data_IF_570040541977
#
_entry.id   IF_570040541977
#
_cell.length_a   1.000
_cell.length_b   1.000
_cell.length_c   1.000
_cell.angle_alpha   90.00
_cell.angle_beta   90.00
_cell.angle_gamma   90.00
#
_symmetry.space_group_name_H-M   'P 1'
#
loop_
_entity.id
_entity.type
_entity.pdbx_description
1 polymer ?
#
# COMPACT_ATOMS: atom_id res chain seq x y z
N UNK A 1 5.84 -32.81 -14.67
CA UNK A 1 5.30 -31.64 -14.50
C UNK A 1 7.00 -31.02 -15.00
N UNK A 2 7.23 -30.09 -15.67
CA UNK A 2 8.27 -29.37 -16.28
C UNK A 2 8.92 -28.66 -14.67
N UNK A 3 10.03 -29.07 -14.81
CA UNK A 3 11.05 -28.36 -13.48
C UNK A 3 11.29 -27.32 -13.69
N UNK A 4 10.66 -26.19 -13.39
CA UNK A 4 10.89 -24.28 -13.70
C UNK A 4 12.14 -24.20 -12.58
N UNK A 5 13.02 -23.51 -13.05
CA UNK A 5 14.11 -23.15 -12.41
C UNK A 5 14.35 -21.66 -11.76
N UNK A 6 14.37 -21.69 -10.09
CA UNK A 6 14.20 -20.16 -9.89
C UNK A 6 15.64 -19.81 -10.50
N UNK A 7 15.48 -17.74 -11.05
CA UNK A 7 16.27 -17.57 -12.02
C UNK A 7 17.28 -16.70 -10.82
N UNK A 8 17.52 -16.56 -9.50
CA UNK A 8 18.27 -16.36 -8.26
C UNK A 8 17.72 -17.07 -6.96
N UNK A 9 18.54 -17.04 -6.40
CA UNK A 9 18.39 -17.41 -4.72
C UNK A 9 19.24 -17.11 -3.53
N UNK A 10 18.96 -16.59 -2.47
CA UNK A 10 19.93 -16.46 -1.44
C UNK A 10 20.21 -17.78 -1.33
N UNK A 11 21.10 -17.35 0.11
CA UNK A 11 21.83 -18.52 1.05
C UNK A 11 21.49 -19.55 1.33
N UNK A 12 20.05 -19.58 1.36
CA UNK A 12 19.30 -20.36 1.75
C UNK A 12 18.34 -21.07 0.65
N UNK A 13 18.79 -20.97 -0.59
CA UNK A 13 18.24 -21.50 -1.49
C UNK A 13 17.27 -20.92 -2.18
N UNK A 14 16.40 -19.99 -1.61
CA UNK A 14 15.13 -19.47 -1.49
C UNK A 14 15.01 -17.75 -2.32
N UNK A 15 14.22 -17.88 -2.74
CA UNK A 15 13.73 -16.62 -3.80
C UNK A 15 12.36 -16.19 -3.03
N UNK A 16 12.59 -14.89 -2.60
CA UNK A 16 11.92 -14.02 -1.64
C UNK A 16 11.49 -12.26 -2.41
N UNK A 17 9.85 -12.62 -2.25
CA UNK A 17 9.19 -11.79 -2.48
C UNK A 17 8.33 -10.82 -1.06
N UNK A 18 8.16 -9.77 -1.16
CA UNK A 18 7.70 -9.00 -0.25
C UNK A 18 6.22 -8.39 -1.09
N UNK A 19 5.71 -8.08 -0.49
CA UNK A 19 4.07 -7.27 -0.77
C UNK A 19 3.76 -6.67 -0.13
N UNK A 20 4.05 -5.14 -0.27
CA UNK A 20 3.55 -3.68 0.60
C UNK A 20 2.36 -3.50 0.01
N UNK A 21 1.35 -3.39 0.92
CA UNK A 21 -0.02 -3.17 0.66
C UNK A 21 -0.67 -2.24 1.81
N UNK A 22 -1.68 -1.72 1.61
CA UNK A 22 -2.99 -1.39 2.50
C UNK A 22 -4.07 -2.44 2.58
N UNK A 23 -4.14 -3.03 3.91
CA UNK A 23 -5.38 -3.72 4.17
C UNK A 23 -6.76 -3.59 3.33
N UNK A 24 -7.38 -4.15 2.50
CA UNK A 24 -8.54 -4.34 1.38
C UNK A 24 -7.67 -4.06 0.13
N UNK A 25 -6.52 -3.55 -0.29
CA UNK A 25 -6.07 -3.50 -1.88
C UNK A 25 -5.77 -5.24 -2.16
N UNK A 26 -5.91 -6.13 -1.37
CA UNK A 26 -5.67 -7.59 -1.73
C UNK A 26 -4.84 -8.04 -1.87
N UNK A 27 -3.41 -7.71 -1.68
CA UNK A 27 -2.42 -8.44 -1.76
C UNK A 27 -2.06 -9.68 -0.82
N UNK A 28 -2.81 -9.74 0.28
CA UNK A 28 -2.64 -11.10 0.87
C UNK A 28 -3.53 -12.09 0.05
N UNK A 29 -4.49 -12.08 -0.83
CA UNK A 29 -4.87 -12.91 -2.11
C UNK A 29 -4.13 -13.03 -3.11
N UNK A 30 -3.53 -12.21 -3.46
CA UNK A 30 -1.85 -12.51 -4.49
C UNK A 30 -0.94 -12.59 -3.77
N UNK A 31 -0.74 -13.18 -2.62
CA UNK A 31 0.40 -13.68 -2.22
C UNK A 31 -0.03 -15.23 -2.25
N UNK A 32 -1.32 -15.59 -1.72
CA UNK A 32 -1.96 -17.03 -1.45
C UNK A 32 -1.90 -17.24 -3.06
N UNK A 33 -1.93 -16.75 -4.57
CA UNK A 33 -2.59 -17.09 -5.60
C UNK A 33 -0.95 -17.45 -5.94
N UNK A 34 0.16 -16.23 -5.89
CA UNK A 34 1.51 -16.55 -6.50
C UNK A 34 2.28 -17.90 -5.61
N UNK A 35 2.13 -18.45 -4.17
CA UNK A 35 2.55 -19.40 -3.79
C UNK A 35 1.75 -20.01 -4.44
N UNK A 36 0.42 -20.30 -4.67
CA UNK A 36 -0.37 -21.41 -4.99
C UNK A 36 -0.03 -22.15 -6.26
N UNK A 37 0.22 -20.96 -7.46
CA UNK A 37 0.79 -21.04 -8.90
C UNK A 37 1.90 -21.91 -8.93
N UNK A 38 3.13 -21.36 -8.50
CA UNK A 38 4.42 -22.13 -7.41
C UNK A 38 4.26 -23.33 -7.66
N UNK A 39 3.81 -23.60 -5.72
CA UNK A 39 3.49 -24.65 -5.72
C UNK A 39 2.90 -25.81 -6.63
N UNK A 40 1.31 -25.99 -6.91
CA UNK A 40 1.13 -26.64 -7.84
C UNK A 40 0.90 -26.61 -9.18
N UNK A 41 1.46 -25.79 -9.79
CA UNK A 41 1.73 -25.55 -11.13
C UNK A 41 3.10 -25.74 -11.69
N UNK A 42 3.82 -25.18 -10.87
CA UNK A 42 5.48 -24.96 -11.33
C UNK A 42 6.06 -25.91 -10.82
N UNK A 43 6.21 -26.80 -9.80
CA UNK A 43 6.48 -27.76 -8.92
C UNK A 43 7.98 -27.33 -8.17
N UNK A 44 7.12 -26.00 -7.89
CA UNK A 44 8.39 -26.00 -6.92
C UNK A 44 8.03 -25.52 -5.24
N UNK A 45 8.79 -25.47 -4.61
CA UNK A 45 8.48 -25.83 -2.97
C UNK A 45 8.03 -24.42 -2.51
N UNK A 46 6.78 -23.90 -1.84
CA UNK A 46 6.70 -22.60 -1.29
C UNK A 46 6.41 -22.39 0.33
N UNK A 47 6.01 -20.52 0.26
CA UNK A 47 5.37 -20.77 1.83
C UNK A 47 5.20 -19.49 1.59
N UNK A 48 4.11 -18.83 2.24
CA UNK A 48 3.28 -17.64 2.05
C UNK A 48 2.62 -17.05 3.24
N UNK A 49 2.88 -16.20 4.19
CA UNK A 49 2.19 -16.18 5.18
C UNK A 49 1.88 -14.08 5.31
N UNK A 50 1.26 -13.24 5.84
CA UNK A 50 1.34 -12.36 5.82
C UNK A 50 0.88 -11.38 7.36
N UNK A 51 1.66 -10.17 7.34
CA UNK A 51 2.17 -9.41 8.71
C UNK A 51 0.53 -8.53 8.68
N UNK A 52 -0.07 -8.32 9.55
CA UNK A 52 -1.07 -7.38 9.43
C UNK A 52 -0.90 -6.13 11.01
N UNK A 53 -1.17 -5.10 10.94
CA UNK A 53 -1.17 -4.47 11.87
C UNK A 53 -2.80 -4.51 13.06
N UNK A 54 -2.45 -4.00 13.98
CA UNK A 54 -3.74 -4.16 14.77
C UNK A 54 -5.04 -2.94 14.19
N UNK A 55 -4.86 -2.51 13.67
CA UNK A 55 -5.59 -1.52 12.61
C UNK A 55 -6.76 -1.66 11.52
N UNK A 56 -7.86 -2.05 11.65
CA UNK A 56 -9.18 -2.49 10.84
C UNK A 56 -8.96 -2.41 9.64
N UNK A 57 -8.80 -0.97 9.43
CA UNK A 57 -8.85 -0.73 8.20
C UNK A 57 -7.34 0.79 7.70
N UNK A 58 -6.32 0.77 6.60
CA UNK A 58 -5.45 1.21 6.45
C UNK A 58 -4.35 0.82 6.74
N UNK A 59 -3.94 0.50 7.83
CA UNK A 59 -2.78 -0.90 8.28
C UNK A 59 -2.14 -1.35 7.22
N UNK A 60 -1.04 -1.11 7.01
CA UNK A 60 0.37 -1.77 6.19
C UNK A 60 -0.33 -3.24 6.38
N UNK A 61 0.15 -3.69 5.15
CA UNK A 61 -0.20 -5.33 5.55
C UNK A 61 1.18 -5.49 4.76
N UNK A 62 1.71 -6.96 4.63
CA UNK A 62 2.90 -6.87 4.13
C UNK A 62 2.34 -8.94 4.18
N UNK A 63 3.18 -9.03 2.55
CA UNK A 63 2.60 -10.39 2.75
C UNK A 63 4.35 -10.99 1.97
N UNK A 64 4.62 -12.06 2.22
CA UNK A 64 5.81 -12.57 2.49
C UNK A 64 5.86 -13.86 1.79
N UNK A 65 6.37 -14.30 0.43
CA UNK A 65 6.26 -14.97 -0.20
C UNK A 65 7.66 -15.63 -0.86
N UNK A 66 7.96 -17.21 -0.30
CA UNK A 66 9.11 -17.66 -0.83
C UNK A 66 9.24 -18.62 -1.67
N UNK A 67 10.08 -19.19 -2.54
CA UNK A 67 9.72 -19.98 -3.37
C UNK A 67 11.52 -20.93 -3.39
N UNK A 68 11.38 -22.02 -3.49
CA UNK A 68 12.44 -22.98 -3.34
C UNK A 68 12.27 -24.10 -4.29
N UNK A 69 13.55 -24.67 -4.61
CA UNK A 69 14.00 -25.87 -5.70
C UNK A 69 12.79 -26.70 -4.45
N UNK A 70 12.22 -28.16 -5.18
CA UNK A 70 11.34 -28.74 -4.45
C UNK A 70 12.23 -29.97 -3.56
N UNK A 71 13.36 -29.87 -3.64
CA UNK A 71 14.37 -30.34 -2.70
C UNK A 71 14.80 -30.03 -1.91
N UNK A 72 14.39 -28.32 -1.72
CA UNK A 72 14.62 -27.94 -0.74
C UNK A 72 14.04 -27.52 0.65
N UNK A 73 14.02 -28.00 1.63
CA UNK A 73 13.20 -27.30 2.88
C UNK A 73 13.14 -25.89 3.29
N UNK A 74 11.33 -25.68 3.44
CA UNK A 74 11.51 -24.25 3.62
C UNK A 74 11.37 -24.07 5.29
N UNK A 75 12.38 -23.71 6.04
CA UNK A 75 12.53 -23.75 7.65
C UNK A 75 12.16 -22.31 7.74
N UNK A 76 12.16 -21.32 7.01
CA UNK A 76 12.19 -19.86 7.73
C UNK A 76 10.80 -19.49 7.57
N UNK A 77 10.22 -18.93 8.71
CA UNK A 77 9.02 -18.39 9.23
C UNK A 77 8.89 -16.91 9.92
N UNK A 78 10.02 -16.79 9.33
CA UNK A 78 10.18 -14.62 9.88
C UNK A 78 9.82 -14.20 8.51
N UNK A 79 9.76 -12.82 9.14
CA UNK A 79 9.20 -11.68 7.74
C UNK A 79 10.68 -11.86 6.83
N UNK A 80 10.36 -10.90 5.56
CA UNK A 80 11.52 -11.33 5.03
C UNK A 80 12.29 -9.71 4.65
N UNK A 81 13.36 -9.93 5.37
CA UNK A 81 14.07 -9.11 5.50
C UNK A 81 15.12 -8.56 3.99
N UNK A 82 15.37 -9.32 3.17
CA UNK A 82 16.49 -9.31 1.93
C UNK A 82 15.79 -9.46 0.68
N UNK A 83 14.57 -8.86 0.47
CA UNK A 83 13.46 -9.29 -0.53
C UNK A 83 14.38 -9.45 -2.12
N UNK A 84 14.30 -10.24 -2.95
CA UNK A 84 14.32 -10.36 -4.59
C UNK A 84 13.27 -9.29 -5.19
N UNK A 85 12.28 -9.49 -5.11
CA UNK A 85 11.49 -8.50 -5.57
C UNK A 85 10.74 -7.68 -4.42
N UNK A 86 10.03 -6.49 -4.32
CA UNK A 86 9.99 -5.91 -3.54
C UNK A 86 8.43 -5.27 -4.85
N UNK A 87 6.75 -5.86 -4.05
CA UNK A 87 5.54 -5.02 -4.85
C UNK A 87 4.93 -4.19 -4.20
N UNK A 88 4.51 -2.92 -4.46
CA UNK A 88 4.28 -1.56 -3.64
C UNK A 88 2.73 -1.40 -4.10
N UNK A 89 1.55 -1.72 -3.48
CA UNK A 89 0.34 -2.00 -4.17
C UNK A 89 -0.14 -0.23 -4.05
N UNK A 90 0.67 0.59 -3.42
CA UNK A 90 0.00 1.98 -3.01
C UNK A 90 1.19 2.98 -3.07
N UNK A 91 1.41 4.04 -3.73
CA UNK A 91 2.79 4.83 -3.99
C UNK A 91 2.86 5.42 -2.98
N UNK A 92 1.82 5.71 -1.94
CA UNK A 92 1.81 7.14 -0.97
C UNK A 92 2.81 5.44 0.72
N UNK A 93 3.05 4.28 0.05
CA UNK A 93 3.69 3.49 1.47
C UNK A 93 5.08 4.04 1.15
N UNK A 94 5.89 4.27 -0.27
CA UNK A 94 6.63 4.90 -0.43
C UNK A 94 7.16 6.03 0.48
N UNK A 95 6.49 6.98 0.81
CA UNK A 95 7.03 8.20 1.64
C UNK A 95 6.68 8.06 3.02
N UNK A 96 5.77 6.93 3.76
CA UNK A 96 5.40 6.62 4.68
C UNK A 96 6.12 5.64 5.53
N UNK A 97 6.75 4.67 5.11
CA UNK A 97 7.31 3.54 5.47
C UNK A 97 8.62 3.06 4.38
N UNK A 98 10.01 2.47 4.89
CA UNK A 98 10.81 1.88 3.97
C UNK A 98 10.50 0.56 3.30
N UNK A 99 9.62 0.67 2.34
CA UNK A 99 9.40 -0.18 1.86
C UNK A 99 10.41 -1.32 0.91
N UNK A 100 11.66 -0.20 0.33
CA UNK A 100 13.23 -0.64 -0.03
C UNK A 100 13.59 -1.53 0.88
N UNK A 101 13.56 -1.50 2.21
CA UNK A 101 14.36 -2.22 2.72
C UNK A 101 15.18 -3.43 2.40
N UNK A 102 16.45 -3.51 1.96
CA UNK A 102 16.97 -4.90 2.14
C UNK A 102 16.80 -5.58 0.42
N UNK A 103 16.40 -4.59 -0.33
CA UNK A 103 16.39 -4.75 -1.80
C UNK A 103 18.09 -4.70 -2.19
N UNK A 104 18.37 -5.56 -3.06
CA UNK A 104 20.15 -4.98 -3.79
C UNK A 104 19.64 -4.39 -4.73
N UNK A 105 21.08 -4.44 -5.20
CA UNK A 105 21.54 -3.46 -6.44
C UNK A 105 21.15 -4.51 -7.87
N UNK A 106 20.44 -5.74 -7.88
CA UNK A 106 19.54 -6.78 -8.81
C UNK A 106 17.84 -6.56 -7.89
N UNK A 107 17.98 -5.88 -7.29
CA UNK A 107 16.54 -5.89 -6.61
C UNK A 107 15.43 -5.46 -8.13
N UNK A 108 14.37 -5.80 -7.93
CA UNK A 108 13.05 -5.35 -8.30
C UNK A 108 11.93 -4.95 -7.66
N UNK A 109 11.87 -3.47 -7.73
CA UNK A 109 10.58 -2.67 -7.38
C UNK A 109 9.87 -2.57 -8.17
N UNK A 110 8.63 -3.42 -7.90
CA UNK A 110 6.91 -2.85 -8.73
C UNK A 110 6.09 -1.75 -8.25
N UNK A 111 5.98 -0.77 -8.84
CA UNK A 111 4.83 -0.30 -8.16
C UNK A 111 3.38 -0.12 -8.36
N UNK A 112 2.70 0.22 -7.87
CA UNK A 112 1.13 0.44 -8.67
C UNK A 112 0.95 2.39 -8.69
N UNK A 113 1.84 2.57 -9.90
CA UNK A 113 1.71 4.52 -9.97
C UNK A 113 1.75 4.06 -11.59
N UNK A 114 0.46 6.01 -11.81
CA UNK A 114 0.91 6.40 -13.26
C UNK A 114 2.43 7.30 -13.37
N UNK A 115 3.51 7.47 -12.44
CA UNK A 115 4.14 8.14 -12.25
C UNK A 115 5.46 7.28 -13.15
N UNK A 116 6.40 8.17 -13.68
CA UNK A 116 7.51 7.10 -13.88
C UNK A 116 8.74 6.46 -13.38
N UNK A 117 9.33 5.69 -13.76
CA UNK A 117 10.34 4.71 -12.86
C UNK A 117 11.34 5.82 -12.45
N UNK A 118 11.90 6.96 -12.72
CA UNK A 118 12.96 7.98 -12.12
C UNK A 118 12.23 8.26 -11.27
N UNK A 119 10.94 9.45 -11.23
CA UNK A 119 10.12 9.80 -9.72
C UNK A 119 9.98 8.80 -9.08
N UNK A 120 9.99 7.20 -9.35
CA UNK A 120 10.12 6.60 -7.68
C UNK A 120 11.11 5.94 -7.34
N UNK A 121 12.34 5.96 -8.39
CA UNK A 121 13.27 5.92 -7.71
C UNK A 121 13.93 7.18 -7.03
N UNK A 122 13.42 8.19 -7.08
CA UNK A 122 13.44 9.61 -6.36
C UNK A 122 13.10 9.70 -4.90
N UNK A 123 11.79 9.23 -5.31
CA UNK A 123 10.49 9.02 -3.99
C UNK A 123 10.93 8.04 -2.93
N UNK A 124 11.30 6.77 -3.39
CA UNK A 124 11.77 5.34 -2.78
C UNK A 124 13.38 5.47 -2.22
N UNK A 125 14.26 6.22 -2.99
CA UNK A 125 15.81 6.15 -2.48
C UNK A 125 16.07 4.92 -2.96
N UNK A 126 15.62 3.93 -3.70
CA UNK A 126 16.27 2.84 -4.49
C UNK A 126 17.10 3.29 -5.37
N UNK A 127 18.58 3.13 -5.33
CA UNK A 127 19.64 3.78 -5.80
C UNK A 127 20.00 2.38 -6.44
N UNK A 128 19.79 1.55 -6.95
CA UNK A 128 20.22 0.33 -8.20
C UNK A 128 18.68 -0.28 -8.50
N UNK A 129 18.97 -1.67 -9.21
CA UNK A 129 17.96 -2.24 -9.86
C UNK A 129 16.87 -1.96 -10.54
N UNK A 130 16.13 -2.83 -10.76
CA UNK A 130 14.76 -2.64 -12.07
C UNK A 130 13.79 -1.99 -11.38
N UNK A 131 13.43 -0.96 -10.94
CA UNK A 131 11.92 -0.25 -11.62
C UNK A 131 10.70 -0.51 -12.28
N UNK A 132 10.08 -1.05 -12.01
CA UNK A 132 8.70 -1.19 -12.31
C UNK A 132 7.35 -0.67 -12.50
N UNK A 133 6.68 0.48 -12.99
CA UNK A 133 5.60 1.22 -12.74
C UNK A 133 3.98 0.49 -13.63
N UNK A 134 2.63 0.47 -12.83
CA UNK A 134 1.95 0.02 -13.44
C UNK A 134 0.79 0.97 -12.60
N UNK A 135 -0.40 1.60 -13.66
CA UNK A 135 -1.62 1.52 -13.05
C UNK A 135 -2.55 0.66 -12.99
N UNK A 136 -2.47 0.02 -11.87
CA UNK A 136 -3.07 -1.50 -10.94
C UNK A 136 -4.79 -0.58 -11.23
N UNK A 137 -5.04 0.99 -10.59
CA UNK A 137 -5.85 1.36 -10.35
C UNK A 137 -6.53 1.92 -11.60
N UNK A 138 -6.25 2.73 -12.66
CA UNK A 138 -6.93 2.53 -13.59
C UNK A 138 -7.79 1.29 -13.81
N UNK A 139 -6.73 0.39 -14.46
CA UNK A 139 -6.91 -0.77 -15.19
C UNK A 139 -7.77 -1.28 -14.24
N UNK A 140 -7.88 -1.48 -13.10
CA UNK A 140 -9.01 -2.33 -12.08
C UNK A 140 -10.33 -0.86 -12.24
N UNK A 141 -10.48 -0.30 -12.11
CA UNK A 141 -11.67 0.64 -12.61
C UNK A 141 -12.29 0.28 -13.78
N UNK A 142 -11.29 0.72 -14.94
CA UNK A 142 -11.87 -0.23 -16.58
C UNK A 142 -12.50 -1.34 -16.56
N UNK A 143 -11.36 -1.92 -15.81
CA UNK A 143 -12.15 -3.83 -16.08
C UNK A 143 -13.05 -4.13 -14.91
N UNK A 144 -13.63 -3.05 -13.93
CA UNK A 144 -14.46 -3.79 -13.14
C UNK A 144 -13.72 -4.37 -12.01
N UNK A 145 -12.74 -4.87 -11.69
CA UNK A 145 -11.57 -5.81 -10.75
C UNK A 145 -11.14 -5.05 -9.21
N UNK A 146 -10.34 -5.55 -9.20
CA UNK A 146 -9.79 -5.12 -7.85
C UNK A 146 -8.05 -4.98 -8.16
N UNK A 147 -6.69 -4.37 -7.64
CA UNK A 147 -5.82 -4.23 -8.16
C UNK A 147 -5.26 -5.35 -8.42
N UNK A 148 -5.42 -5.91 -7.77
CA UNK A 148 -4.15 -7.07 -7.09
C UNK A 148 -4.50 -8.26 -8.05
N UNK A 149 -5.27 -8.52 -9.13
CA UNK A 149 -5.18 -8.64 -10.31
C UNK A 149 -4.17 -8.22 -11.05
N UNK A 150 -4.61 -7.19 -11.80
CA UNK A 150 -3.03 -6.06 -12.07
C UNK A 150 -2.27 -6.35 -11.73
N UNK A 151 -1.61 -6.67 -10.41
CA UNK A 151 -0.60 -6.47 -9.82
C UNK A 151 0.41 -7.75 -10.02
N UNK A 152 -0.33 -9.23 -9.91
CA UNK A 152 0.04 -10.44 -10.38
C UNK A 152 -0.05 -10.53 -11.93
N UNK A 153 -0.44 -9.82 -12.74
CA UNK A 153 -0.11 -9.80 -14.17
C UNK A 153 1.48 -9.03 -14.21
N UNK A 154 1.92 -7.60 -13.35
CA UNK A 154 3.04 -6.94 -13.17
C UNK A 154 3.87 -7.66 -12.71
N UNK A 155 3.72 -8.81 -12.10
CA UNK A 155 4.48 -9.40 -11.03
C UNK A 155 4.88 -10.62 -11.95
N UNK A 156 4.65 -11.24 -12.66
CA UNK A 156 4.59 -12.15 -13.08
C UNK A 156 5.37 -12.17 -14.87
N UNK A 157 5.14 -10.58 -14.88
CA UNK A 157 6.20 -9.78 -15.98
C UNK A 157 7.67 -9.84 -15.97
N UNK A 158 7.71 -9.33 -14.41
CA UNK A 158 8.65 -9.31 -13.79
C UNK A 158 9.71 -10.20 -13.17
N UNK A 159 9.30 -11.04 -12.86
CA UNK A 159 9.69 -12.82 -12.59
C UNK A 159 9.38 -14.03 -13.65
N UNK A 160 10.67 -13.95 -14.20
CA UNK A 160 10.95 -14.82 -15.12
C UNK A 160 10.11 -16.39 -15.04
N UNK A 161 10.71 -17.20 -13.86
CA UNK A 161 9.88 -18.06 -13.91
C UNK A 161 8.72 -18.23 -13.39
N UNK A 162 8.19 -17.37 -13.10
CA UNK A 162 6.36 -17.27 -12.77
C UNK A 162 5.77 -17.41 -14.29
N UNK A 163 4.83 -19.08 -14.22
CA UNK A 163 4.30 -18.53 -15.90
C UNK A 163 2.66 -17.76 -15.78
N UNK A 164 2.76 -17.11 -16.91
CA UNK A 164 1.45 -16.89 -17.09
C UNK A 164 0.49 -17.55 -16.96
N UNK A 165 0.34 -18.83 -17.49
CA UNK A 165 -0.57 -19.42 -17.72
C UNK A 165 -0.93 -20.43 -16.56
N UNK A 166 0.20 -20.71 -15.37
CA UNK A 166 -0.23 -20.76 -14.18
C UNK A 166 -0.60 -20.11 -13.40
N UNK A 167 -0.33 -18.80 -13.53
CA UNK A 167 -1.04 -17.68 -12.58
C UNK A 167 -2.79 -17.30 -13.03
N UNK A 168 -3.16 -17.62 -14.44
CA UNK A 168 -3.97 -17.35 -14.59
C UNK A 168 -4.56 -18.74 -14.43
N UNK A 169 -4.62 -19.90 -14.59
CA UNK A 169 -5.27 -21.24 -14.08
C UNK A 169 -5.59 -20.90 -12.52
N UNK A 170 -5.00 -20.35 -11.60
CA UNK A 170 -5.05 -20.33 -10.28
C UNK A 170 -6.20 -19.25 -10.60
N UNK A 171 -5.78 -17.89 -10.76
CA UNK A 171 -7.08 -17.04 -10.78
C UNK A 171 -8.49 -17.52 -11.77
N UNK A 172 -8.41 -18.13 -11.99
CA UNK A 172 -9.79 -19.18 -12.84
C UNK A 172 -10.33 -19.76 -11.50
N UNK A 173 -9.16 -21.38 -11.02
CA UNK A 173 -9.74 -21.74 -9.59
C UNK A 173 -10.53 -21.11 -8.57
N UNK A 174 -10.06 -19.78 -8.99
CA UNK A 174 -10.45 -19.13 -6.86
C UNK A 174 -11.46 -18.17 -7.40
N UNK A 175 -11.97 -17.53 -8.70
CA UNK A 175 -12.70 -16.91 -8.76
C UNK A 175 -14.32 -17.88 -9.26
N UNK A 176 -13.85 -19.30 -9.95
CA UNK A 176 -14.73 -19.71 -10.60
C UNK A 176 -15.81 -19.99 -9.55
N UNK A 177 -15.68 -20.65 -8.12
CA UNK A 177 -16.60 -21.62 -7.42
C UNK A 177 -17.31 -20.49 -6.80
N UNK A 178 -16.89 -18.95 -6.34
CA UNK A 178 -17.75 -18.47 -5.96
C UNK A 178 -18.32 -17.07 -6.52
N UNK A 179 -17.56 -16.77 -7.21
CA UNK A 179 -18.22 -14.69 -8.47
C UNK A 179 -17.28 -15.49 -10.26
N UNK A 180 -18.34 -16.46 -10.17
CA UNK A 180 -18.33 -17.17 -11.88
C UNK A 180 -17.88 -15.97 -13.26
N UNK A 181 -18.86 -14.82 -12.97
CA UNK A 181 -19.08 -13.81 -13.82
C UNK A 181 -17.87 -13.03 -13.70
N UNK A 182 -17.07 -12.71 -12.71
CA UNK A 182 -15.29 -12.10 -12.44
C UNK A 182 -14.16 -12.58 -13.25
N UNK A 183 -14.51 -13.95 -13.37
CA UNK A 183 -13.09 -14.40 -13.67
C UNK A 183 -12.78 -14.10 -15.19
N UNK A 184 -13.31 -13.41 -16.21
CA UNK A 184 -13.07 -13.11 -17.18
C UNK A 184 -12.32 -11.77 -17.40
N UNK A 185 -13.42 -10.99 -16.44
CA UNK A 185 -12.88 -9.80 -16.13
C UNK A 185 -11.37 -9.52 -15.09
N UNK A 186 -11.33 -10.52 -14.13
CA UNK A 186 -10.12 -10.74 -14.10
C UNK A 186 -8.74 -11.26 -14.76
N UNK A 187 -9.06 -12.02 -15.92
CA UNK A 187 -8.49 -12.54 -17.11
C UNK A 187 -7.33 -11.45 -17.91
N UNK A 188 -8.92 -10.24 -18.09
CA UNK A 188 -8.03 -8.99 -18.87
C UNK A 188 -7.45 -8.22 -18.03
N UNK A 189 -7.62 -7.82 -16.50
CA UNK A 189 -7.02 -7.44 -15.88
C UNK A 189 -5.58 -7.57 -15.86
N UNK A 190 -5.41 -9.16 -15.53
CA UNK A 190 -4.08 -9.88 -15.53
C UNK A 190 -3.48 -9.07 -16.33
N UNK A 191 -3.87 -9.58 -18.14
CA UNK A 191 -3.35 -9.64 -18.72
C UNK A 191 -2.46 -7.92 -19.06
N UNK A 192 -4.15 -6.98 -19.17
CA UNK A 192 -3.40 -5.75 -18.58
C UNK A 192 -2.47 -5.39 -18.23
N UNK A 193 -2.57 -5.63 -16.71
CA UNK A 193 -1.03 -5.83 -16.21
C UNK A 193 0.11 -6.25 -16.31
N UNK A 194 0.17 -7.21 -16.72
CA UNK A 194 1.42 -7.91 -17.49
C UNK A 194 1.81 -7.10 -18.93
N UNK A 195 0.95 -6.24 -19.76
CA UNK A 195 0.83 -6.14 -20.89
C UNK A 195 1.70 -4.61 -20.68
N UNK A 196 0.87 -3.94 -19.86
CA UNK A 196 0.79 -2.45 -19.67
C UNK A 196 2.06 -1.57 -18.60
N UNK A 197 3.22 -2.20 -18.26
CA UNK A 197 4.23 -1.87 -17.00
C UNK A 197 5.17 -0.96 -18.34
N UNK A 198 5.62 0.17 -17.48
CA UNK A 198 6.95 0.57 -17.82
C UNK A 198 8.10 0.38 -16.72
N UNK A 199 8.81 -0.63 -17.50
CA UNK A 199 10.77 -0.85 -16.41
C UNK A 199 11.40 -0.05 -17.05
N UNK A 200 12.52 0.04 -16.13
CA UNK A 200 13.51 0.78 -16.30
C UNK A 200 14.48 0.01 -14.99
N UNK A 201 16.01 -0.19 -15.64
CA UNK A 201 16.88 -0.73 -15.22
C UNK A 201 17.70 0.66 -14.80
N UNK A 202 18.15 0.69 -13.37
CA UNK A 202 19.65 1.83 -12.92
C UNK A 202 20.23 0.84 -12.42
N UNK A 203 21.96 1.56 -12.60
CA UNK A 203 22.75 0.60 -12.59
C UNK A 203 23.22 1.63 -11.22
N UNK A 204 24.11 0.73 -9.83
CA UNK A 204 23.87 1.07 -8.62
C UNK A 204 24.89 2.00 -8.27
N UNK A 205 24.24 3.45 -8.16
CA UNK A 205 25.04 4.43 -7.51
C UNK A 205 25.71 4.07 -6.16
N UNK A 206 26.96 5.25 -6.26
CA UNK A 206 28.35 5.14 -4.94
C UNK A 206 28.32 3.77 -4.47
N UNK A 207 28.45 2.28 -5.55
CA UNK A 207 28.61 1.22 -4.85
C UNK A 207 27.66 0.49 -4.10
N UNK A 208 26.33 0.79 -4.23
CA UNK A 208 25.01 0.56 -3.30
C UNK A 208 25.21 -1.23 -3.89
N UNK A 209 25.17 -1.96 -2.62
CA UNK A 209 25.02 -3.20 -2.41
C UNK A 209 23.63 -3.93 -2.08
N UNK A 210 23.00 -2.52 -1.42
CA UNK A 210 21.66 -3.09 -0.50
C UNK A 210 21.33 -2.19 0.09
N UNK A 211 20.05 -1.53 0.61
CA UNK A 211 19.60 -1.08 1.42
C UNK A 211 19.91 -1.85 2.58
N UNK A 212 19.90 -0.25 4.34
CA UNK A 212 19.45 -0.96 5.35
C UNK A 212 18.09 -1.79 5.64
N UNK A 213 18.00 -3.00 6.66
CA UNK A 213 17.05 -3.61 7.18
C UNK A 213 16.71 -2.47 8.48
N UNK A 214 15.74 -1.53 8.54
CA UNK A 214 15.41 -0.96 9.59
C UNK A 214 13.86 -1.70 9.91
N UNK A 215 14.21 -3.03 10.38
CA UNK A 215 12.75 -3.33 11.19
C UNK A 215 13.11 -3.52 12.53
N UNK A 216 13.86 -3.09 13.46
CA UNK A 216 13.91 -3.25 15.19
C UNK A 216 13.04 -2.58 15.89
N UNK A 217 11.83 -2.88 16.65
CA UNK A 217 10.63 -1.55 17.12
C UNK A 217 12.25 -1.47 18.49
N UNK A 218 11.99 -0.04 18.92
CA UNK A 218 12.75 0.72 19.54
C UNK A 218 12.53 0.00 20.69
N UNK A 219 11.90 -1.07 21.47
CA UNK A 219 12.02 -2.20 22.71
C UNK A 219 11.96 -3.12 21.95
N UNK A 220 12.63 -4.05 22.52
CA UNK A 220 12.83 -5.43 22.11
C UNK A 220 12.81 -6.12 23.23
N UNK A 221 13.16 -7.77 23.41
CA UNK A 221 13.20 -7.96 24.73
C UNK A 221 14.17 -7.77 25.80
N UNK A 222 14.50 -7.42 25.52
CA UNK A 222 15.93 -6.74 26.75
C UNK A 222 15.60 -5.29 26.55
N UNK A 223 15.14 -4.30 25.93
CA UNK A 223 15.20 -2.99 26.20
C UNK A 223 13.73 -2.54 26.59
N UNK A 224 13.00 -3.27 26.96
CA UNK A 224 10.95 -3.32 26.77
C UNK A 224 11.19 -2.78 28.15
N UNK A 225 10.19 -1.78 28.50
CA UNK A 225 9.81 -1.22 29.89
C UNK A 225 8.83 -2.68 31.10
N UNK A 226 9.72 -2.42 31.95
CA UNK A 226 9.08 -3.68 32.95
C UNK A 226 8.02 -3.59 33.63
N UNK A 227 7.09 -4.67 33.06
CA UNK A 227 5.76 -4.87 32.96
C UNK A 227 4.83 -4.39 31.65
N UNK A 228 5.45 -4.08 30.75
CA UNK A 228 5.12 -3.41 29.42
C UNK A 228 4.24 -2.18 29.43
N UNK A 229 4.90 -1.34 30.42
CA UNK A 229 4.32 0.05 30.58
C UNK A 229 4.43 0.81 29.39
N UNK A 230 3.46 1.62 28.83
CA UNK A 230 3.34 2.74 28.05
C UNK A 230 4.02 4.05 28.39
N UNK A 231 5.53 4.17 28.38
CA UNK A 231 6.35 5.26 28.39
C UNK A 231 5.56 6.77 27.98
N UNK A 232 5.39 6.56 26.52
CA UNK A 232 4.40 7.90 26.02
C UNK A 232 2.82 7.66 26.35
N UNK A 233 2.26 8.31 26.84
CA UNK A 233 0.91 8.68 26.40
C UNK A 233 0.52 9.55 25.04
N UNK A 234 -0.46 9.32 24.43
CA UNK A 234 -0.95 10.40 23.48
C UNK A 234 -0.32 10.11 22.16
N UNK A 235 0.07 8.77 21.38
CA UNK A 235 0.56 9.67 19.90
C UNK A 235 -0.05 9.89 18.98
N UNK A 236 -1.79 9.18 19.43
CA UNK A 236 -2.11 9.40 18.01
C UNK A 236 -2.09 10.44 16.77
N UNK A 237 -1.95 12.06 17.76
CA UNK A 237 -1.18 12.99 17.16
C UNK A 237 -0.42 13.15 15.96
N UNK A 238 0.54 11.85 16.36
CA UNK A 238 1.67 12.28 15.06
C UNK A 238 1.48 10.73 14.01
N UNK A 239 0.22 10.25 14.03
CA UNK A 239 -0.52 9.40 13.20
C UNK A 239 -0.68 9.92 11.87
N UNK A 240 -0.51 9.57 10.78
CA UNK A 240 -0.62 9.68 9.09
C UNK A 240 -1.68 8.54 8.85
N UNK A 241 -3.10 8.74 8.84
CA UNK A 241 -3.70 7.92 8.15
C UNK A 241 -4.22 8.23 6.82
N UNK A 242 -3.27 8.79 6.35
CA UNK A 242 -3.25 9.04 4.45
C UNK A 242 -3.20 8.00 3.84
N UNK A 243 -2.67 6.98 4.18
CA UNK A 243 -2.17 5.93 3.09
C UNK A 243 -4.17 4.68 3.56
N UNK A 244 -5.31 5.35 4.32
CA UNK A 244 -6.36 4.55 4.50
C UNK A 244 -7.33 4.77 3.47
N UNK A 245 -7.14 6.09 2.88
CA UNK A 245 -7.65 6.31 1.87
C UNK A 245 -7.81 5.33 0.30
N UNK A 246 -8.65 5.12 -0.20
CA UNK A 246 -8.87 4.23 -1.62
C UNK A 246 -9.07 4.88 -2.32
N UNK A 247 -8.12 6.20 -2.89
CA UNK A 247 -8.16 7.09 -3.83
C UNK A 247 -8.93 7.81 -4.09
N UNK A 248 -9.96 8.57 -3.03
CA UNK A 248 -10.92 9.43 -2.85
C UNK A 248 -11.14 9.97 -1.87
N UNK A 249 -11.13 11.43 -0.89
CA UNK A 249 -11.23 11.82 -0.27
C UNK A 249 -12.69 12.95 -0.02
N UNK A 250 -12.92 13.31 0.32
CA UNK A 250 -13.60 15.03 0.71
C UNK A 250 -13.18 15.96 0.06
N UNK A 251 -13.72 16.87 -1.03
CA UNK A 251 -13.23 18.06 -1.26
C UNK A 251 -14.36 18.78 -0.66
N UNK A 252 -13.74 20.09 0.17
CA UNK A 252 -14.22 21.30 0.93
C UNK A 252 -13.88 22.50 0.17
N UNK A 253 -15.26 23.30 0.14
CA UNK A 253 -15.35 24.63 -0.68
C UNK A 253 -15.79 25.34 0.50
N UNK A 254 -15.04 26.22 1.54
CA UNK A 254 -15.36 27.25 1.94
C UNK A 254 -16.87 28.27 1.47
N UNK A 255 -16.89 28.18 0.38
CA UNK A 255 -18.21 29.17 0.18
C UNK A 255 -19.57 29.07 0.54
N UNK A 256 -19.35 27.87 -0.05
CA UNK A 256 -20.72 26.87 0.27
C UNK A 256 -21.47 26.56 1.50
N UNK A 257 -20.14 26.89 2.31
CA UNK A 257 -20.38 26.31 3.76
C UNK A 257 -20.70 26.86 4.89
N UNK A 258 -21.87 26.22 5.70
CA UNK A 258 -22.89 27.19 6.18
C UNK A 258 -22.59 26.96 7.69
N UNK A 259 -20.81 26.06 7.98
CA UNK A 259 -20.97 25.91 9.45
C UNK A 259 -21.49 25.05 10.26
N UNK A 260 -23.00 24.04 9.95
CA UNK A 260 -23.60 23.51 10.84
C UNK A 260 -23.09 22.39 11.52
N UNK A 261 -21.87 21.99 10.83
CA UNK A 261 -21.10 20.89 11.53
C UNK A 261 -21.72 19.61 11.80
N UNK A 262 -22.50 19.24 10.54
CA UNK A 262 -23.38 17.42 10.23
C UNK A 262 -22.34 16.78 9.80
N UNK A 263 -20.98 17.38 8.96
CA UNK A 263 -19.85 16.46 8.63
C UNK A 263 -18.59 16.29 9.92
N UNK A 264 -19.30 16.90 10.53
CA UNK A 264 -17.79 16.93 11.89
C UNK A 264 -18.88 15.43 12.85
N UNK A 265 -19.77 15.90 12.96
CA UNK A 265 -21.01 14.97 13.85
C UNK A 265 -20.71 13.62 13.26
N UNK A 266 -20.67 13.29 11.49
CA UNK A 266 -20.60 12.39 10.80
C UNK A 266 -19.45 11.58 10.85
N UNK A 267 -18.23 12.41 10.77
CA UNK A 267 -16.82 12.17 10.87
C UNK A 267 -16.33 10.88 12.08
N UNK A 268 -16.11 10.04 11.77
CA UNK A 268 -15.50 9.50 12.54
C UNK A 268 -14.50 9.30 13.32
N UNK A 269 -13.36 10.00 12.78
CA UNK A 269 -11.98 10.32 12.90
C UNK A 269 -12.02 11.62 13.16
N UNK A 270 -12.71 12.83 13.62
CA UNK A 270 -12.79 14.06 14.09
C UNK A 270 -11.86 14.78 13.27
N UNK A 271 -12.01 14.49 12.18
CA UNK A 271 -10.89 15.43 10.89
C UNK A 271 -11.03 16.94 10.36
N UNK A 272 -12.39 17.48 10.59
CA UNK A 272 -12.64 19.12 11.01
C UNK A 272 -12.09 19.68 11.44
N UNK A 273 -11.49 20.46 10.88
CA UNK A 273 -10.57 21.81 11.78
C UNK A 273 -11.77 23.07 12.46
N UNK A 274 -11.91 23.68 13.35
CA UNK A 274 -12.99 24.71 13.79
C UNK A 274 -12.21 25.28 14.14
N UNK A 275 -12.73 26.76 14.10
CA UNK A 275 -11.92 27.85 14.74
C UNK A 275 -13.07 29.13 15.22
N UNK A 276 -13.47 29.62 16.46
CA UNK A 276 -13.70 30.84 16.43
C UNK A 276 -13.84 32.12 15.88
N UNK A 277 -14.39 32.58 15.15
CA UNK A 277 -14.37 33.91 14.82
C UNK A 277 -15.90 34.69 14.60
N UNK A 278 -16.03 36.05 13.95
CA UNK A 278 -16.95 36.63 13.85
C UNK A 278 -18.06 36.63 12.67
N UNK A 279 -19.07 36.88 13.13
CA UNK A 279 -20.09 36.80 11.79
C UNK A 279 -19.67 38.21 11.16
N UNK A 280 -21.21 38.48 10.27
CA UNK A 280 -21.00 39.78 9.84
C UNK A 280 -21.66 40.62 10.55
N UNK A 281 -22.23 40.29 11.94
CA UNK A 281 -23.29 41.25 13.02
C UNK A 281 -22.09 41.37 14.33
N UNK A 282 -20.91 40.50 14.11
CA UNK A 282 -19.62 41.02 15.30
C UNK A 282 -19.85 39.57 16.36
N UNK A 283 -21.13 38.31 16.17
CA UNK A 283 -21.29 37.79 16.90
C UNK A 283 -20.27 36.63 16.77
N UNK A 284 -19.64 36.37 18.01
CA UNK A 284 -18.59 34.92 17.99
C UNK A 284 -19.81 33.38 17.63
N UNK A 285 -19.15 32.84 16.94
CA UNK A 285 -19.56 31.53 16.52
C UNK A 285 -18.23 30.65 15.97
N UNK A 286 -18.21 29.67 15.88
CA UNK A 286 -17.25 28.71 15.54
C UNK A 286 -17.45 28.68 13.66
N UNK A 287 -16.31 28.66 13.09
CA UNK A 287 -16.16 28.65 11.48
C UNK A 287 -15.51 27.31 11.23
N UNK A 288 -16.21 26.23 10.32
CA UNK A 288 -15.02 25.22 10.00
C UNK A 288 -14.27 25.99 8.64
N UNK A 289 -12.50 25.83 9.23
CA UNK A 289 -11.54 25.87 8.39
C UNK A 289 -11.66 25.28 7.34
N UNK A 290 -11.13 23.72 7.40
CA UNK A 290 -11.16 22.94 6.96
C UNK A 290 -11.08 21.38 7.21
N UNK A 291 -9.88 20.54 6.34
CA UNK A 291 -10.11 19.51 6.66
C UNK A 291 -8.72 18.72 7.08
N UNK A 292 -8.30 18.14 8.04
CA UNK A 292 -6.66 17.59 8.31
C UNK A 292 -6.90 16.22 7.69
N UNK A 293 -6.47 16.44 6.50
CA UNK A 293 -6.24 15.15 5.70
C UNK A 293 -5.11 13.82 6.51
N UNK A 294 -4.50 14.23 7.38
CA UNK A 294 -3.67 13.29 7.84
C UNK A 294 -4.14 12.08 8.40
N UNK A 295 -5.91 12.95 9.12
CA UNK A 295 -6.32 11.79 9.65
C UNK A 295 -7.61 11.22 8.99
N UNK A 296 -7.78 11.70 7.84
CA UNK A 296 -8.78 11.40 7.02
C UNK A 296 -8.74 9.96 5.97
N UNK A 297 -9.37 9.18 6.72
CA UNK A 297 -9.22 8.23 5.97
C UNK A 297 -10.37 7.66 4.63
N UNK A 298 -10.77 8.96 4.01
CA UNK A 298 -11.51 8.81 2.83
C UNK A 298 -12.82 8.18 2.92
N UNK A 299 -13.50 8.08 3.76
CA UNK A 299 -14.79 7.44 3.63
C UNK A 299 -16.29 7.96 3.63
N UNK A 300 -15.84 9.60 3.42
CA UNK A 300 -16.81 10.13 2.30
C UNK A 300 -18.51 10.29 3.28
N UNK A 301 -18.27 9.68 4.52
CA UNK A 301 -19.58 10.10 5.16
C UNK A 301 -20.06 12.03 5.34
N UNK A 302 -19.21 12.07 5.59
CA UNK A 302 -19.27 13.65 5.69
C UNK A 302 -19.46 14.17 4.54
N UNK A 303 -19.47 13.80 2.89
CA UNK A 303 -20.21 14.20 1.89
C UNK A 303 -21.64 14.01 2.31
N UNK A 304 -21.78 12.34 2.19
CA UNK A 304 -23.64 12.53 2.43
C UNK A 304 -24.23 13.15 3.28
N UNK A 305 -23.25 13.36 4.71
CA UNK A 305 -24.13 14.09 5.79
C UNK A 305 -24.32 15.49 5.26
N UNK A 306 -23.94 16.19 4.29
CA UNK A 306 -23.70 17.66 4.09
C UNK A 306 -24.76 17.85 3.19
N UNK A 307 -25.59 19.36 4.12
CA UNK A 307 -27.15 19.65 3.16
C UNK A 307 -26.81 20.66 2.43
N UNK A 308 -25.84 20.55 1.92
CA UNK A 308 -25.23 21.74 0.81
C UNK A 308 -23.91 21.76 -0.14
N UNK A 309 -23.61 22.18 -1.17
CA UNK A 309 -22.51 21.46 -1.91
C UNK A 309 -21.23 21.70 -1.34
N UNK A 310 -20.93 21.87 -0.14
CA UNK A 310 -19.81 22.65 0.56
C UNK A 310 -18.42 21.07 0.87
N UNK A 311 -19.15 20.04 0.28
CA UNK A 311 -18.54 18.50 0.32
C UNK A 311 -18.86 17.93 -0.96
N UNK A 312 -18.23 17.78 -1.45
CA UNK A 312 -18.22 16.65 -2.71
C UNK A 312 -16.81 15.50 -2.52
N UNK A 313 -17.51 14.38 -3.85
CA UNK A 313 -16.23 13.20 -3.59
C UNK A 313 -15.54 13.68 -4.96
N UNK A 314 -13.99 14.03 -4.21
CA UNK A 314 -13.13 13.99 -5.13
C UNK A 314 -12.28 12.77 -5.17
N UNK A 315 -11.96 12.42 -6.54
CA UNK A 315 -10.54 11.52 -6.48
C UNK A 315 -9.37 12.19 -6.14
N UNK A 316 -8.57 11.30 -5.06
CA UNK A 316 -6.99 11.67 -4.66
C UNK A 316 -6.07 11.66 -6.16
N UNK A 317 -5.70 12.96 -5.95
CA UNK A 317 -4.44 13.31 -6.61
C UNK A 317 -3.16 13.81 -6.23
N UNK A 318 -2.01 13.18 -6.62
CA UNK A 318 -0.94 13.66 -6.02
C UNK A 318 -0.70 15.26 -5.70
N UNK A 319 -0.26 15.47 -4.21
CA UNK A 319 -0.31 16.93 -3.59
C UNK A 319 -1.39 17.22 -3.15
N UNK A 320 -2.68 17.24 -3.22
CA UNK A 320 -4.38 17.86 -3.33
C UNK A 320 -4.25 17.92 -1.83
N UNK A 321 -3.67 16.66 -1.08
CA UNK A 321 -4.52 16.66 0.57
C UNK A 321 -3.62 17.69 0.82
N UNK A 322 -2.30 17.54 0.69
CA UNK A 322 -1.07 18.40 1.23
C UNK A 322 -1.75 19.83 1.09
N UNK A 323 -1.74 20.25 -0.04
CA UNK A 323 -2.34 21.83 -0.71
C UNK A 323 -3.34 22.20 0.25
N UNK A 324 -4.51 21.46 0.38
CA UNK A 324 -5.97 22.12 0.57
C UNK A 324 -5.81 21.58 2.37
N UNK A 325 -5.08 21.16 2.98
CA UNK A 325 -5.29 20.10 4.42
C UNK A 325 -4.69 21.66 5.30
N UNK A 326 -6.26 21.33 6.32
CA UNK A 326 -6.17 22.77 7.52
C UNK A 326 -5.08 21.64 8.91
N UNK A 327 -4.50 22.00 9.67
CA UNK A 327 -4.06 21.10 10.73
C UNK A 327 -5.05 21.10 11.54
N UNK A 328 -4.51 20.42 12.21
CA UNK A 328 -5.16 20.20 13.87
C UNK A 328 -4.32 21.15 14.43
N UNK A 329 -4.70 22.19 15.73
CA UNK A 329 -3.76 22.75 16.75
C UNK A 329 -3.62 22.08 17.56
N UNK A 330 -3.09 21.34 18.26
CA UNK A 330 -2.41 20.50 19.52
C UNK A 330 -2.10 21.06 20.63
N UNK A 331 -2.43 22.01 21.53
CA UNK A 331 -1.38 22.34 22.45
C UNK A 331 -0.27 21.37 23.71
N UNK A 332 -0.40 20.31 23.36
CA UNK A 332 0.34 19.30 23.89
C UNK A 332 1.78 19.42 22.83
N UNK A 333 1.57 19.85 21.26
CA UNK A 333 2.65 19.93 20.78
C UNK A 333 3.25 21.58 20.81
N UNK A 334 3.07 22.69 21.10
CA UNK A 334 3.14 23.79 21.32
C UNK A 334 4.46 23.64 22.00
N UNK A 335 5.34 22.72 22.61
CA UNK A 335 5.93 22.46 23.81
C UNK A 335 7.12 21.77 23.59
N UNK A 336 6.97 20.92 22.70
CA UNK A 336 7.95 19.87 21.64
C UNK A 336 8.91 20.59 20.53
#
# INVERSE_FOLDING_TARGET
MQHTKLSRVNELGLFEIRLESIGGLGANLAGKMLAEAGVLHLGLNGSNFSSYGSEKKGSAVKAFIRFSDPHVSLRASSPIDHPHVVAVFHEALLTSQNCVDGLDENGLLLVNTTQSPEKIRDLSGFNGGTILCVDALGISIREKTRINTAMLGALCRAVDFLSPEAVKTVIRQTFEAKYPALVEANLRTFEAGYKEIISRSFAPEDGFKGGPVQNAPVFGYETQPIGGVILNPGNTVFKDLSTSRQGFLPVFNQQDCINCAACDQSCPDFCFVWAEGEDKKGRKHQFLQGIDYQYCKGCLKCVEACPTTALSKGRETEGYAGVHAVKHKFSLLEHV
#
